data_IF_847731586861
#
_entry.id   IF_847731586861
#
_cell.length_a   1.000
_cell.length_b   1.000
_cell.length_c   1.000
_cell.angle_alpha   90.00
_cell.angle_beta   90.00
_cell.angle_gamma   90.00
#
_symmetry.space_group_name_H-M   'P 1'
#
loop_
_entity.id
_entity.type
_entity.pdbx_description
1 polymer ?
#
# COMPACT_ATOMS: atom_id res chain seq x y z
N UNK A 1 -8.13 -0.60 7.89
CA UNK A 1 -8.93 -0.07 7.01
C UNK A 1 -9.31 1.42 6.74
N UNK A 2 -10.07 2.28 5.96
CA UNK A 2 -10.47 3.35 6.52
C UNK A 2 -10.91 3.83 7.62
N UNK A 3 -11.47 3.42 8.42
CA UNK A 3 -11.28 3.92 9.88
C UNK A 3 -10.00 4.32 10.91
N UNK A 4 -9.04 3.08 10.50
CA UNK A 4 -8.07 3.17 10.79
C UNK A 4 -6.67 3.60 9.97
N UNK A 5 -6.93 4.61 9.52
CA UNK A 5 -5.96 5.77 8.78
C UNK A 5 -5.84 5.53 7.33
N UNK A 6 -6.71 3.97 6.51
CA UNK A 6 -6.58 3.73 5.31
C UNK A 6 -7.11 5.21 3.98
N UNK A 7 -7.32 4.93 3.10
CA UNK A 7 -8.06 5.75 1.84
C UNK A 7 -8.65 5.00 1.20
N UNK A 8 -10.17 5.93 0.26
CA UNK A 8 -11.38 5.44 0.00
C UNK A 8 -10.98 4.53 -1.19
N UNK A 9 -9.62 4.71 -2.09
CA UNK A 9 -9.78 3.97 -3.13
C UNK A 9 -8.85 2.60 -2.24
N UNK A 10 -8.72 2.34 -1.22
CA UNK A 10 -8.39 1.16 -0.75
C UNK A 10 -9.40 0.33 -0.30
N UNK A 11 -10.48 -0.13 -1.08
CA UNK A 11 -11.72 -0.76 -0.87
C UNK A 11 -12.94 -0.54 -0.26
N UNK A 12 -12.83 1.11 -0.23
CA UNK A 12 -13.93 1.42 0.51
C UNK A 12 -15.17 0.75 0.19
N UNK A 13 -16.31 0.60 0.72
CA UNK A 13 -18.01 -0.01 -0.23
C UNK A 13 -18.33 0.72 -0.92
N UNK A 14 -17.88 2.41 -0.90
CA UNK A 14 -18.59 3.64 -1.62
C UNK A 14 -18.06 4.09 -2.49
N UNK A 15 -16.85 3.62 -2.33
CA UNK A 15 -15.72 4.08 -3.50
C UNK A 15 -15.96 2.59 -4.72
N UNK A 16 -15.29 3.12 -5.90
CA UNK A 16 -15.57 2.42 -6.89
C UNK A 16 -14.06 0.97 -7.09
N UNK A 17 -13.24 1.21 -6.32
CA UNK A 17 -12.44 0.05 -5.81
C UNK A 17 -13.54 -1.25 -5.19
N UNK A 18 -13.84 -0.58 -3.61
CA UNK A 18 -14.65 -1.14 -3.06
C UNK A 18 -15.77 -1.54 -3.98
N UNK A 19 -16.39 -1.65 -5.13
CA UNK A 19 -17.47 -2.52 -5.68
C UNK A 19 -17.17 -3.04 -6.77
N UNK A 20 -16.10 -3.10 -7.64
CA UNK A 20 -15.27 -3.76 -8.28
C UNK A 20 -14.42 -4.87 -7.87
N UNK A 21 -14.02 -4.99 -6.62
CA UNK A 21 -12.71 -5.62 -6.06
C UNK A 21 -13.34 -5.98 -4.42
N UNK A 22 -12.96 -7.22 -4.12
CA UNK A 22 -12.87 -8.29 -2.84
C UNK A 22 -11.87 -7.42 -1.87
N UNK A 23 -12.49 -6.88 -1.02
CA UNK A 23 -11.43 -5.87 0.04
C UNK A 23 -11.59 -6.40 1.22
N UNK A 24 -10.62 -7.09 1.42
CA UNK A 24 -10.53 -7.63 2.97
C UNK A 24 -9.62 -6.97 3.79
N UNK A 25 -10.18 -6.14 4.45
CA UNK A 25 -9.67 -4.90 5.31
C UNK A 25 -8.77 -5.55 6.46
N UNK A 26 -7.58 -4.98 6.64
CA UNK A 26 -6.50 -5.30 8.37
C UNK A 26 -6.44 -4.08 8.77
N UNK A 27 -6.44 -4.34 10.35
CA UNK A 27 -6.33 -2.99 11.09
C UNK A 27 -5.09 -2.57 12.25
N UNK A 28 -4.69 -2.33 12.59
CA UNK A 28 -4.23 -1.67 13.88
C UNK A 28 -3.85 -2.23 15.09
N UNK A 29 -2.86 -2.50 15.72
CA UNK A 29 -2.54 -3.16 17.05
C UNK A 29 -3.15 -2.29 18.46
N UNK A 30 -2.63 -2.79 19.59
CA UNK A 30 -3.23 -1.80 20.66
C UNK A 30 -2.23 -0.71 20.95
N UNK A 31 -1.14 -0.81 19.95
CA UNK A 31 -0.10 0.03 20.24
C UNK A 31 0.06 1.31 18.84
N UNK A 32 -1.14 1.24 18.06
CA UNK A 32 -1.74 1.85 17.01
C UNK A 32 -0.82 1.40 15.39
N UNK A 33 0.02 0.08 15.45
CA UNK A 33 0.96 0.08 14.59
C UNK A 33 0.13 -0.86 13.78
N UNK A 34 0.61 -0.91 12.02
CA UNK A 34 -0.19 -1.94 11.29
C UNK A 34 -0.10 -3.45 11.79
N UNK A 35 -0.87 -3.95 12.26
CA UNK A 35 -0.90 -5.69 12.62
C UNK A 35 -0.82 -6.37 11.83
N UNK A 36 0.47 -6.47 11.82
CA UNK A 36 1.13 -7.11 10.72
C UNK A 36 1.01 -8.92 10.83
N UNK A 37 0.92 -8.88 11.97
CA UNK A 37 -0.21 -10.68 12.17
C UNK A 37 -1.18 -10.93 11.70
N UNK A 38 -2.16 -10.01 11.94
CA UNK A 38 -3.47 -9.99 11.42
C UNK A 38 -3.29 -9.75 9.78
N UNK A 39 -2.21 -9.46 9.24
CA UNK A 39 -2.38 -8.74 7.45
C UNK A 39 -1.85 -10.38 6.71
N UNK A 40 -0.58 -10.96 7.83
CA UNK A 40 -0.15 -12.50 7.33
C UNK A 40 -1.18 -13.27 7.52
N UNK A 41 -2.26 -13.30 8.26
CA UNK A 41 -3.59 -14.34 9.16
C UNK A 41 -4.73 -14.27 7.99
N UNK A 42 -4.48 -12.73 7.96
CA UNK A 42 -5.69 -13.15 6.40
C UNK A 42 -5.47 -12.93 5.09
N UNK A 43 -4.08 -12.92 4.90
CA UNK A 43 -3.27 -13.40 3.89
C UNK A 43 -3.25 -14.83 3.56
N UNK A 44 -2.93 -15.83 4.46
CA UNK A 44 -3.21 -17.20 4.07
C UNK A 44 -4.65 -17.72 4.21
N UNK A 45 -5.91 -17.06 4.95
CA UNK A 45 -6.99 -17.32 4.80
C UNK A 45 -7.50 -17.02 3.58
N UNK A 46 -7.25 -15.33 2.98
CA UNK A 46 -7.97 -15.45 1.46
C UNK A 46 -7.37 -15.54 0.50
N UNK A 47 -5.90 -15.75 0.25
CA UNK A 47 -5.40 -15.94 -0.50
C UNK A 47 -5.34 -14.74 -1.83
N UNK A 48 -5.05 -13.36 -1.15
CA UNK A 48 -5.05 -12.42 -2.18
C UNK A 48 -4.46 -12.31 -3.64
N UNK A 49 -4.77 -11.53 -4.54
CA UNK A 49 -3.70 -11.21 -5.52
C UNK A 49 -2.99 -10.12 -5.59
N UNK A 50 -3.19 -9.20 -4.80
CA UNK A 50 -2.77 -8.21 -4.43
C UNK A 50 -2.89 -7.81 -2.70
N UNK A 51 -2.12 -7.25 -2.45
CA UNK A 51 -1.75 -6.72 -1.05
C UNK A 51 -1.66 -5.37 -1.40
N UNK A 52 -2.30 -4.16 -0.44
CA UNK A 52 -1.95 -2.75 -0.59
C UNK A 52 -1.55 -1.68 0.53
N UNK A 53 -0.08 -1.46 0.26
CA UNK A 53 0.04 -0.55 1.54
C UNK A 53 0.26 0.92 1.16
N UNK A 54 -0.35 1.10 2.30
CA UNK A 54 -0.48 2.87 2.30
C UNK A 54 -1.73 3.85 3.15
N UNK A 55 -1.51 5.14 3.40
CA UNK A 55 -2.31 5.03 3.89
C UNK A 55 -2.73 6.89 4.31
N UNK A 56 -3.66 7.70 4.20
CA UNK A 56 -3.74 8.96 4.56
C UNK A 56 -3.28 9.35 5.78
N UNK A 57 -4.01 8.90 6.91
CA UNK A 57 -3.89 9.03 8.14
C UNK A 57 -3.17 8.01 9.21
N UNK A 58 -1.71 7.76 8.77
CA UNK A 58 -0.86 6.98 9.99
C UNK A 58 0.40 7.40 9.67
N UNK A 59 0.37 7.87 11.31
CA UNK A 59 1.90 8.57 11.43
C UNK A 59 3.30 8.00 11.63
N UNK A 60 3.23 6.13 12.09
CA UNK A 60 4.15 5.82 12.09
C UNK A 60 4.56 5.24 10.52
N UNK A 61 5.99 4.16 10.99
CA UNK A 61 6.80 3.83 9.68
C UNK A 61 6.17 2.42 8.99
N UNK A 62 5.96 2.52 8.16
CA UNK A 62 5.17 1.25 7.40
C UNK A 62 6.33 0.02 7.03
N UNK A 63 6.80 -1.31 7.82
CA UNK A 63 7.52 -2.20 7.56
C UNK A 63 7.30 -2.55 6.08
N UNK A 64 8.17 -2.16 4.70
CA UNK A 64 7.63 -2.64 3.17
C UNK A 64 8.27 -4.10 3.67
N UNK A 65 9.14 -4.09 3.61
CA UNK A 65 9.80 -5.44 3.40
C UNK A 65 9.20 -6.76 4.31
N UNK A 66 8.76 -6.50 5.47
CA UNK A 66 7.59 -7.38 6.27
C UNK A 66 6.39 -7.59 5.29
N UNK A 67 5.78 -6.38 4.45
CA UNK A 67 4.73 -6.39 3.83
C UNK A 67 5.29 -6.97 2.59
N UNK A 68 5.88 -6.93 2.05
CA UNK A 68 6.46 -7.42 0.70
C UNK A 68 6.47 -9.03 0.81
N UNK A 69 7.56 -9.65 2.33
CA UNK A 69 7.57 -11.09 2.28
C UNK A 69 6.33 -11.83 2.79
N UNK A 70 5.33 -11.25 3.37
CA UNK A 70 3.76 -11.35 3.36
C UNK A 70 3.36 -11.92 1.84
N UNK A 71 2.84 -10.96 1.74
CA UNK A 71 2.37 -11.00 0.05
C UNK A 71 3.40 -12.08 -1.29
N UNK A 72 4.72 -11.65 -0.98
CA UNK A 72 5.44 -12.76 -1.91
C UNK A 72 5.04 -14.55 -1.42
N UNK A 73 6.01 -14.82 -0.03
CA UNK A 73 5.35 -15.80 0.10
C UNK A 73 4.03 -16.54 -0.06
N UNK A 74 3.30 -15.96 -0.08
CA UNK A 74 1.57 -16.55 -0.42
C UNK A 74 1.00 -16.06 -1.97
N UNK A 75 2.59 -15.76 -2.45
CA UNK A 75 1.89 -16.03 -3.99
C UNK A 75 0.75 -14.30 -4.53
N UNK A 76 0.98 -13.52 -3.72
CA UNK A 76 0.27 -11.97 -3.84
C UNK A 76 1.43 -11.20 -4.67
N UNK A 77 0.51 -10.46 -5.27
CA UNK A 77 1.56 -8.96 -5.41
C UNK A 77 1.42 -7.82 -4.85
N UNK A 78 2.22 -6.64 -4.15
CA UNK A 78 2.57 -5.44 -3.20
C UNK A 78 2.98 -4.73 -3.96
N UNK A 79 1.63 -4.14 -3.74
CA UNK A 79 1.35 -2.65 -3.82
C UNK A 79 1.39 -0.97 -2.80
N UNK A 80 2.71 -0.16 -3.52
CA UNK A 80 2.40 0.59 -2.05
C UNK A 80 2.11 1.65 -2.38
N UNK A 81 0.86 2.33 -1.98
CA UNK A 81 0.49 4.08 -2.58
C UNK A 81 1.50 5.41 -1.26
N UNK A 82 2.14 5.86 -1.78
CA UNK A 82 2.78 6.51 -1.25
C UNK A 82 2.14 8.23 -0.94
N UNK A 83 0.77 8.39 -1.98
CA UNK A 83 0.59 10.32 -1.48
C UNK A 83 0.63 10.70 -0.91
N UNK A 84 0.74 10.41 0.56
CA UNK A 84 0.70 11.57 1.46
C UNK A 84 2.83 11.59 1.72
N UNK A 85 3.54 10.29 1.50
CA UNK A 85 4.67 10.16 1.95
C UNK A 85 5.78 10.52 0.46
N UNK A 86 4.95 10.59 -0.69
CA UNK A 86 6.16 11.03 -1.59
C UNK A 86 7.62 11.53 -1.71
N UNK A 87 7.27 12.95 -0.94
CA UNK A 87 8.35 13.87 -1.06
C UNK A 87 9.21 13.48 0.01
N UNK A 88 8.51 12.76 1.21
CA UNK A 88 9.90 12.27 2.55
C UNK A 88 10.70 10.84 2.04
N UNK A 89 9.78 10.13 1.18
CA UNK A 89 10.30 9.21 0.16
C UNK A 89 11.42 9.49 -0.43
N UNK A 90 10.88 10.84 -1.28
CA UNK A 90 12.25 11.12 -2.39
C UNK A 90 12.72 12.10 -1.70
N UNK A 91 13.12 12.33 -0.30
CA UNK A 91 14.06 13.23 0.06
C UNK A 91 14.79 12.03 1.09
N UNK A 92 14.74 11.25 1.02
CA UNK A 92 15.53 9.59 2.07
C UNK A 92 14.77 9.95 3.33
N UNK A 93 13.96 10.64 3.63
CA UNK A 93 13.47 10.81 5.11
C UNK A 93 12.31 9.98 5.39
N UNK A 94 12.22 9.10 4.77
CA UNK A 94 11.14 8.16 4.81
C UNK A 94 11.27 6.86 4.40
N UNK A 95 11.32 5.77 4.95
CA UNK A 95 11.40 4.36 4.11
C UNK A 95 11.42 4.13 2.70
N UNK A 96 12.31 4.17 1.85
CA UNK A 96 11.79 3.65 0.08
C UNK A 96 11.45 2.23 0.06
N UNK A 97 9.83 2.59 -0.38
CA UNK A 97 9.03 0.81 -1.00
C UNK A 97 9.87 0.25 -1.95
N UNK A 98 10.09 0.96 -3.34
CA UNK A 98 10.91 0.54 -4.73
C UNK A 98 11.62 -0.79 -4.21
N UNK A 99 12.46 -0.60 -3.73
CA UNK A 99 12.91 -2.55 -3.52
C UNK A 99 12.53 -3.12 -3.45
N UNK A 100 11.24 -3.37 -2.55
CA UNK A 100 10.24 -4.23 -1.68
C UNK A 100 9.02 -4.75 -2.75
N UNK A 101 7.93 -3.43 -3.09
CA UNK A 101 6.87 -3.11 -3.95
C UNK A 101 7.00 -3.44 -5.41
N UNK A 102 5.95 -4.23 -5.77
CA UNK A 102 5.99 -4.52 -7.47
C UNK A 102 5.28 -3.37 -8.17
N UNK A 103 4.79 -2.12 -7.21
CA UNK A 103 3.83 -1.45 -7.57
C UNK A 103 3.84 -0.48 -6.76
N UNK A 104 4.71 1.11 -7.06
CA UNK A 104 4.09 2.28 -5.98
C UNK A 104 3.32 3.08 -6.87
N UNK A 105 2.12 3.47 -6.59
CA UNK A 105 1.24 4.47 -6.81
C UNK A 105 1.76 5.80 -6.04
N UNK A 106 1.38 7.00 -6.70
CA UNK A 106 1.72 8.25 -5.67
C UNK A 106 0.52 9.40 -6.49
N UNK A 107 0.23 10.16 -5.65
CA UNK A 107 -0.07 11.80 -5.84
C UNK A 107 1.24 12.60 -6.29
N UNK A 108 1.18 13.66 -7.23
CA UNK A 108 2.14 14.12 -7.49
C UNK A 108 2.41 15.55 -6.60
N UNK A 109 0.86 15.69 -5.85
CA UNK A 109 1.01 17.16 -5.43
C UNK A 109 1.16 17.42 -3.62
N UNK A 110 1.27 16.06 -3.00
CA UNK A 110 1.23 16.41 -1.73
C UNK A 110 2.62 16.63 -0.90
N UNK A 111 3.07 15.94 -0.26
CA UNK A 111 4.41 15.97 -0.10
C UNK A 111 5.43 15.88 -1.27
N UNK A 112 4.95 15.53 -2.11
CA UNK A 112 6.21 15.37 -3.51
C UNK A 112 5.96 17.09 -3.93
N UNK A 113 5.04 18.23 -3.96
CA UNK A 113 4.52 19.41 -3.87
C UNK A 113 4.96 19.78 -5.30
N UNK A 114 4.33 19.03 -6.38
CA UNK A 114 4.75 19.40 -8.19
C UNK A 114 2.62 19.51 -8.24
N UNK A 115 2.62 19.79 -9.39
CA UNK A 115 1.03 19.72 -10.27
C UNK A 115 0.26 18.75 -9.46
N UNK A 116 -1.09 18.98 -10.01
CA UNK A 116 -1.78 17.89 -9.75
C UNK A 116 -1.59 16.87 -10.72
N UNK A 117 -1.62 15.51 -10.39
CA UNK A 117 -1.16 13.96 -11.32
C UNK A 117 -1.40 13.05 -10.04
N UNK A 118 -0.49 11.80 -10.86
CA UNK A 118 -0.40 10.53 -10.58
C UNK A 118 0.20 10.07 -11.54
N UNK A 119 1.43 9.23 -10.33
CA UNK A 119 2.49 8.23 -10.72
C UNK A 119 2.23 7.24 -10.82
N UNK A 120 2.58 6.06 -11.57
CA UNK A 120 2.59 4.67 -11.39
C UNK A 120 3.63 4.19 -11.76
N UNK A 121 4.72 3.56 -10.50
CA UNK A 121 6.00 2.76 -10.89
C UNK A 121 5.86 1.41 -10.43
N UNK A 122 6.68 0.95 -11.73
CA UNK A 122 6.52 -0.86 -11.44
C UNK A 122 7.78 -1.02 -11.77
N UNK A 123 8.09 -2.17 -11.15
CA UNK A 123 8.97 -3.61 -12.24
C UNK A 123 9.32 -3.63 -13.26
N UNK A 124 10.76 -3.79 -13.60
CA UNK A 124 10.69 -4.05 -15.03
C UNK A 124 9.95 -5.21 -15.75
N UNK A 125 9.79 -6.05 -14.79
CA UNK A 125 8.92 -7.25 -15.21
C UNK A 125 7.96 -7.17 -15.58
N UNK A 126 7.39 -6.28 -15.52
CA UNK A 126 5.83 -5.88 -15.43
C UNK A 126 5.27 -4.62 -16.50
N UNK A 127 6.83 -4.29 -17.33
CA UNK A 127 6.75 -3.30 -18.30
C UNK A 127 6.05 -3.87 -19.42
N UNK A 128 6.40 -5.25 -19.76
CA UNK A 128 5.49 -6.35 -21.02
C UNK A 128 4.51 -7.13 -20.86
N UNK A 129 3.71 -6.74 -20.24
CA UNK A 129 2.49 -7.88 -19.69
C UNK A 129 2.39 -8.36 -21.16
N UNK A 130 2.32 -9.51 -21.41
CA UNK A 130 1.70 -9.96 -23.30
C UNK A 130 0.80 -9.30 -23.98
#
# INVERSE_FOLDING_TARGET
>A
SLAEGGHLTHGASVNASGKLYNFVPYGLDADEVLDYAQVEGLTKEHKPKLIVAGASAYALHIDFERMARIAHDNGALFMVDIAHYAGLVAGGAYPNPVPHADFVTSTTHKSLRGPRGGVIMMKAEFEKAV
#
